data_IF_392222798445
#
_entry.id   IF_392222798445
#
_cell.length_a   1.000
_cell.length_b   1.000
_cell.length_c   1.000
_cell.angle_alpha   90.00
_cell.angle_beta   90.00
_cell.angle_gamma   90.00
#
_symmetry.space_group_name_H-M   'P 1'
#
loop_
_entity.id
_entity.type
_entity.pdbx_description
1 polymer ?
#
# COMPACT_ATOMS: atom_id res chain seq x y z
N UNK A 1 -9.38 17.61 -13.24
CA UNK A 1 -10.25 16.54 -13.00
C UNK A 1 -10.04 16.85 -11.26
N UNK A 2 -11.04 17.27 -10.75
CA UNK A 2 -11.70 17.68 -9.24
C UNK A 2 -11.32 16.45 -8.72
N UNK A 3 -10.03 16.46 -7.94
CA UNK A 3 -9.39 15.61 -6.86
C UNK A 3 -10.25 15.43 -5.78
N UNK A 4 -11.09 14.59 -4.87
CA UNK A 4 -11.60 14.71 -3.67
C UNK A 4 -10.99 14.98 -2.60
N UNK A 5 -9.42 14.42 -2.73
CA UNK A 5 -8.61 14.48 -1.46
C UNK A 5 -7.59 15.00 -2.01
N UNK A 6 -6.89 15.61 -1.39
CA UNK A 6 -5.45 16.10 -2.08
C UNK A 6 -4.25 15.16 -1.12
N UNK A 7 -2.86 15.41 -1.65
CA UNK A 7 -2.08 14.59 -0.93
C UNK A 7 -0.79 15.56 0.08
N UNK A 8 -0.75 15.47 1.03
CA UNK A 8 0.49 16.11 1.50
C UNK A 8 1.83 16.37 0.70
N UNK A 9 2.33 17.60 0.28
CA UNK A 9 3.66 17.53 -0.48
C UNK A 9 4.44 17.05 0.50
N UNK A 10 4.69 16.73 1.60
CA UNK A 10 5.22 15.95 2.80
C UNK A 10 5.81 14.64 2.17
N UNK A 11 4.19 13.95 1.92
CA UNK A 11 3.55 12.51 1.75
C UNK A 11 4.30 12.27 0.10
N UNK A 12 4.59 13.20 -0.63
CA UNK A 12 4.84 13.04 -2.14
C UNK A 12 6.41 12.99 -1.92
N UNK A 13 7.15 13.88 -1.38
CA UNK A 13 8.51 13.35 -0.98
C UNK A 13 8.76 12.15 -0.43
N UNK A 14 8.02 11.59 0.60
CA UNK A 14 8.17 10.90 0.97
C UNK A 14 8.35 9.52 0.22
N UNK A 15 7.07 9.20 -0.55
CA UNK A 15 6.74 8.03 -1.60
C UNK A 15 7.67 7.96 -2.45
N UNK A 16 8.49 9.20 -3.25
CA UNK A 16 9.90 9.79 -4.07
C UNK A 16 10.84 8.71 -3.25
N UNK A 17 11.24 8.94 -2.12
CA UNK A 17 12.34 8.67 -1.34
C UNK A 17 12.39 7.23 -1.01
N UNK A 18 11.20 6.80 -0.72
CA UNK A 18 10.74 5.58 -0.59
C UNK A 18 10.99 4.34 -1.66
N UNK A 19 10.57 4.94 -2.88
CA UNK A 19 10.99 4.23 -3.95
C UNK A 19 12.12 3.99 -4.79
N UNK A 20 12.84 5.10 -4.06
CA UNK A 20 14.41 5.29 -4.79
C UNK A 20 15.59 4.61 -4.19
N UNK A 21 15.00 4.37 -2.89
CA UNK A 21 15.74 3.61 -1.37
C UNK A 21 15.89 1.67 -1.85
N UNK A 22 17.09 1.66 -1.70
CA UNK A 22 17.62 -0.03 -1.57
C UNK A 22 17.06 -0.75 0.13
N UNK A 23 16.32 -1.36 -0.24
CA UNK A 23 15.28 -2.08 0.57
C UNK A 23 15.95 -3.62 1.04
N UNK A 24 16.09 -3.41 2.35
CA UNK A 24 16.73 -5.31 2.68
C UNK A 24 15.61 -6.07 2.14
N UNK A 25 15.91 -7.75 2.31
CA UNK A 25 15.12 -8.80 1.76
C UNK A 25 14.00 -8.94 2.58
N UNK A 26 13.72 -8.51 3.19
CA UNK A 26 11.78 -8.46 4.28
C UNK A 26 11.47 -8.06 4.07
N UNK A 27 11.77 -6.51 3.03
CA UNK A 27 10.86 -5.45 2.67
C UNK A 27 10.29 -4.48 3.61
N UNK A 28 9.66 -3.38 3.29
CA UNK A 28 9.32 -2.35 3.36
C UNK A 28 7.99 -1.43 3.21
N UNK A 29 7.19 -1.27 3.96
CA UNK A 29 6.35 -0.46 4.10
C UNK A 29 5.91 1.11 4.03
N UNK A 30 4.92 2.08 3.67
CA UNK A 30 4.33 3.24 3.51
C UNK A 30 3.09 3.17 3.60
N UNK A 31 2.43 3.55 5.05
CA UNK A 31 1.39 3.73 5.36
C UNK A 31 0.99 5.40 5.15
N UNK A 32 -0.21 5.49 4.27
CA UNK A 32 -0.85 6.42 4.34
C UNK A 32 -2.32 6.49 4.41
N UNK A 33 -2.80 7.48 5.12
CA UNK A 33 -4.33 7.59 5.51
C UNK A 33 -4.85 8.72 4.72
N UNK A 34 -6.16 8.74 4.63
CA UNK A 34 -7.16 10.28 4.63
C UNK A 34 -7.56 10.71 5.78
N UNK A 35 -7.07 11.97 6.11
CA UNK A 35 -7.60 12.84 7.34
C UNK A 35 -8.88 13.33 6.13
N UNK A 36 -9.81 13.09 7.37
CA UNK A 36 -11.40 13.53 6.85
C UNK A 36 -11.98 14.62 7.04
N UNK A 37 -11.39 15.39 8.14
CA UNK A 37 -11.34 16.81 8.44
C UNK A 37 -10.72 17.47 7.42
N UNK A 38 -9.67 17.06 7.20
CA UNK A 38 -8.91 18.11 6.09
C UNK A 38 -8.52 17.64 4.44
N UNK A 39 -9.55 16.37 4.16
CA UNK A 39 -9.65 15.87 2.96
C UNK A 39 -8.19 15.62 2.37
N UNK A 40 -7.30 14.98 2.98
CA UNK A 40 -5.95 15.21 2.39
C UNK A 40 -5.61 13.86 2.98
N UNK A 41 -4.57 12.94 2.24
CA UNK A 41 -3.74 12.08 2.03
C UNK A 41 -2.21 12.58 3.22
N UNK A 42 -2.21 11.90 4.17
CA UNK A 42 -1.01 11.97 4.58
C UNK A 42 -0.48 10.88 5.19
N UNK A 43 0.88 10.62 5.53
CA UNK A 43 1.29 8.94 5.88
C UNK A 43 1.15 9.52 7.31
N UNK A 44 0.95 7.90 8.05
CA UNK A 44 0.74 7.51 8.85
C UNK A 44 2.03 6.96 9.67
N UNK A 45 2.51 6.07 9.09
CA UNK A 45 3.72 5.26 8.93
C UNK A 45 4.36 4.51 8.16
N UNK A 46 5.92 4.31 8.78
CA UNK A 46 6.75 3.61 7.50
C UNK A 46 7.56 2.57 8.92
N UNK A 47 7.32 1.38 7.69
CA UNK A 47 8.01 0.31 8.52
C UNK A 47 9.43 0.01 7.53
N UNK A 48 10.50 0.05 7.87
CA UNK A 48 11.36 -0.82 7.07
C UNK A 48 12.83 -1.32 8.66
N UNK A 49 12.65 -2.96 8.29
CA UNK A 49 12.49 -3.89 7.64
C UNK A 49 10.83 -4.34 8.53
N UNK A 50 9.94 -4.92 7.02
CA UNK A 50 8.90 -5.50 7.53
C UNK A 50 8.34 -6.43 7.03
N UNK A 51 7.43 -7.51 6.66
CA UNK A 51 7.07 -8.65 6.29
C UNK A 51 5.51 -7.88 5.81
N UNK A 52 5.06 -8.60 5.03
CA UNK A 52 3.42 -9.23 4.62
C UNK A 52 2.52 -9.17 5.86
N UNK A 53 2.75 -10.36 6.35
CA UNK A 53 1.82 -11.23 7.71
C UNK A 53 2.70 -10.08 9.08
N UNK A 54 3.37 -9.56 9.40
CA UNK A 54 3.85 -8.88 10.31
C UNK A 54 2.94 -7.23 10.35
N UNK A 55 3.24 -6.80 8.77
CA UNK A 55 2.22 -5.89 8.40
C UNK A 55 0.78 -5.90 8.06
N UNK A 56 0.74 -6.56 8.36
CA UNK A 56 -1.45 -6.68 8.93
C UNK A 56 -1.59 -6.58 10.31
N UNK A 57 -1.15 -6.81 10.96
CA UNK A 57 -0.70 -7.17 12.04
C UNK A 57 -0.53 -5.35 12.79
N UNK A 58 -0.09 -4.55 12.40
CA UNK A 58 0.37 -3.42 12.14
C UNK A 58 -0.79 -2.60 12.20
N UNK A 59 -2.12 -3.22 10.81
CA UNK A 59 -2.72 -2.54 10.31
C UNK A 59 -4.24 -2.63 11.24
N UNK A 60 -4.97 -0.81 10.99
CA UNK A 60 -6.11 -1.33 11.23
C UNK A 60 -7.08 -2.23 10.65
N UNK A 61 -7.85 -2.78 11.91
CA UNK A 61 -9.29 -3.85 11.68
C UNK A 61 -10.13 -2.81 11.18
N UNK A 62 -10.83 -1.63 11.64
CA UNK A 62 -11.59 -0.90 11.36
C UNK A 62 -11.69 0.12 10.18
N UNK A 63 -10.26 0.77 10.00
CA UNK A 63 -10.67 1.92 8.62
C UNK A 63 -9.76 1.05 7.87
N UNK A 64 -9.91 1.66 6.73
CA UNK A 64 -9.11 2.02 5.07
C UNK A 64 -7.61 2.45 5.34
N UNK A 65 -6.73 2.20 4.59
CA UNK A 65 -5.35 2.58 4.50
C UNK A 65 -4.84 2.05 3.24
N UNK A 66 -3.86 3.57 3.09
CA UNK A 66 -2.95 2.94 1.29
C UNK A 66 -1.63 2.91 1.80
N UNK A 67 -0.83 1.74 0.97
CA UNK A 67 0.16 0.96 1.93
C UNK A 67 1.08 0.71 0.70
N UNK A 68 1.97 1.51 0.42
CA UNK A 68 2.73 1.48 -0.88
C UNK A 68 3.93 -0.17 -0.22
N UNK A 69 3.96 -0.77 -0.56
CA UNK A 69 4.94 -2.20 -0.08
C UNK A 69 6.08 -2.34 -1.22
N UNK A 70 7.08 -2.74 -0.92
CA UNK A 70 8.26 -3.14 -1.35
C UNK A 70 8.89 -4.15 -0.77
N UNK A 71 9.00 -5.44 -1.38
CA UNK A 71 9.05 -6.78 -1.11
C UNK A 71 10.41 -7.89 -1.92
N UNK A 72 10.60 -8.40 -1.05
CA UNK A 72 11.64 -9.75 -2.42
C UNK A 72 10.29 -10.87 -2.75
N UNK A 73 10.72 -10.83 -3.76
CA UNK A 73 10.08 -11.74 -4.60
C UNK A 73 10.85 -12.70 -5.49
N UNK A 74 10.79 -14.04 -4.87
CA UNK A 74 11.79 -15.07 -5.69
C UNK A 74 10.75 -15.56 -6.47
N UNK A 75 11.58 -15.72 -8.06
CA UNK A 75 10.53 -16.00 -9.43
C UNK A 75 10.89 -17.84 -9.65
N UNK A 76 10.29 -18.73 -10.04
CA UNK A 76 10.72 -19.97 -10.10
C UNK A 76 12.21 -20.38 -11.02
N UNK A 77 12.08 -19.26 -12.24
CA UNK A 77 13.53 -19.53 -12.61
C UNK A 77 14.61 -18.56 -12.06
N UNK A 78 14.76 -18.72 -10.84
CA UNK A 78 15.46 -17.94 -10.11
C UNK A 78 15.88 -16.30 -9.90
N UNK A 79 15.32 -15.76 -10.79
CA UNK A 79 15.21 -14.48 -10.41
C UNK A 79 14.47 -13.77 -9.79
N UNK A 80 15.14 -12.58 -8.20
CA UNK A 80 14.43 -12.04 -7.60
C UNK A 80 14.39 -10.75 -8.11
N UNK A 81 12.79 -10.03 -7.69
CA UNK A 81 12.31 -8.71 -8.05
C UNK A 81 12.00 -8.27 -6.68
N UNK A 82 11.72 -6.91 -6.68
CA UNK A 82 11.39 -5.87 -5.89
C UNK A 82 10.82 -5.43 -6.17
N UNK A 83 9.69 -5.54 -6.78
CA UNK A 83 8.11 -5.24 -7.20
C UNK A 83 7.53 -4.17 -6.37
N UNK A 84 7.20 -2.83 -6.43
CA UNK A 84 6.26 -1.53 -5.90
C UNK A 84 5.35 -1.84 -6.30
N UNK A 85 3.99 -1.76 -5.05
CA UNK A 85 2.57 -2.27 -5.34
C UNK A 85 2.37 -1.06 -4.10
N UNK A 86 0.52 -0.64 -4.94
CA UNK A 86 0.12 -0.27 -3.38
C UNK A 86 -1.19 -1.28 -3.12
N UNK A 87 -0.83 -1.34 -1.56
CA UNK A 87 -1.74 -2.40 -1.07
C UNK A 87 -3.32 -1.36 -0.59
N UNK A 88 -4.44 -1.16 -1.52
CA UNK A 88 -6.02 -0.57 -1.08
C UNK A 88 -6.21 -1.51 0.48
N UNK A 89 -5.41 -1.31 1.54
CA UNK A 89 -6.51 -2.05 2.66
C UNK A 89 -7.76 -1.21 2.80
N UNK A 90 -9.04 -2.38 3.12
CA UNK A 90 -10.26 -1.72 3.04
C UNK A 90 -11.11 -2.97 3.77
N UNK A 91 -10.84 -3.02 4.96
CA UNK A 91 -11.37 -4.20 6.12
C UNK A 91 -13.10 -3.91 5.79
N UNK A 92 -13.91 -5.01 5.68
CA UNK A 92 -15.03 -4.92 5.86
C UNK A 92 -15.46 -4.26 6.87
N UNK A 93 -14.93 -4.42 7.96
CA UNK A 93 -15.55 -3.97 8.91
C UNK A 93 -15.84 -1.90 9.08
N UNK A 94 -15.20 -1.33 8.00
CA UNK A 94 -14.59 -0.32 7.64
C UNK A 94 -16.53 0.94 7.26
N UNK A 95 -16.47 1.79 7.48
CA UNK A 95 -17.78 2.71 7.59
C UNK A 95 -18.07 2.50 5.45
N UNK A 96 -19.55 2.72 5.48
CA UNK A 96 -19.06 3.21 4.31
C UNK A 96 -18.70 4.36 3.61
N UNK A 97 -18.65 4.92 4.40
CA UNK A 97 -18.49 6.61 4.03
C UNK A 97 -16.76 6.84 3.65
N UNK A 98 -16.13 5.80 4.68
CA UNK A 98 -14.83 6.05 4.63
C UNK A 98 -14.20 4.82 3.26
N UNK A 99 -15.10 3.98 3.58
CA UNK A 99 -14.61 2.98 1.82
C UNK A 99 -14.88 3.16 0.50
N UNK A 100 -16.15 4.18 0.53
CA UNK A 100 -15.97 5.31 -0.43
C UNK A 100 -15.24 6.17 -0.56
N UNK A 101 -14.99 7.15 0.02
CA UNK A 101 -13.96 8.08 0.31
C UNK A 101 -12.52 7.25 -0.05
N UNK A 102 -12.07 6.37 0.45
CA UNK A 102 -10.30 6.12 -0.02
C UNK A 102 -11.09 5.48 -1.51
N UNK A 103 -11.94 4.40 -1.93
CA UNK A 103 -11.93 4.07 -3.20
C UNK A 103 -11.89 5.16 -4.05
N UNK A 104 -12.48 6.03 -3.76
CA UNK A 104 -12.70 7.13 -4.79
C UNK A 104 -11.27 7.75 -5.42
N UNK A 105 -10.25 7.51 -4.24
CA UNK A 105 -8.41 8.07 -4.23
C UNK A 105 -7.79 7.17 -4.37
N UNK A 106 -7.83 5.92 -4.70
CA UNK A 106 -7.08 4.90 -4.92
C UNK A 106 -6.45 5.52 -6.07
N UNK A 107 -6.94 6.08 -7.43
CA UNK A 107 -6.35 6.27 -8.33
C UNK A 107 -5.55 7.07 -8.93
N UNK A 108 -5.93 8.05 -7.60
CA UNK A 108 -5.09 9.50 -7.75
C UNK A 108 -4.02 9.18 -6.57
N UNK A 109 -3.88 8.71 -5.64
CA UNK A 109 -2.60 7.99 -5.08
C UNK A 109 -2.01 7.00 -5.76
N UNK A 110 -2.59 6.22 -6.66
CA UNK A 110 -1.77 5.06 -7.61
C UNK A 110 -0.48 5.93 -8.07
N UNK A 111 -0.89 6.95 -8.96
CA UNK A 111 -0.28 7.56 -9.89
C UNK A 111 0.95 8.34 -9.45
N UNK A 112 0.73 8.89 -8.03
CA UNK A 112 1.19 10.01 -7.43
C UNK A 112 2.31 8.82 -6.77
N UNK A 113 2.31 8.01 -6.63
CA UNK A 113 2.97 6.74 -5.55
C UNK A 113 3.78 6.04 -6.80
N UNK A 114 3.45 6.12 -7.42
CA UNK A 114 4.40 5.88 -8.93
C UNK A 114 4.73 4.02 -9.17
N UNK A 115 2.98 3.69 -8.81
CA UNK A 115 3.38 1.90 -8.52
C UNK A 115 3.06 1.87 -10.04
N UNK A 116 3.53 0.20 -10.43
CA UNK A 116 2.95 -0.05 -11.52
C UNK A 116 1.86 -1.31 -11.37
N UNK A 117 1.35 -1.53 -10.01
CA UNK A 117 0.15 -2.46 -9.17
C UNK A 117 -0.62 -1.96 -8.28
N UNK A 118 -1.70 -2.25 -7.69
CA UNK A 118 -2.85 -1.91 -6.95
C UNK A 118 -3.38 -3.19 -6.90
N UNK A 119 -3.43 -3.46 -5.33
CA UNK A 119 -4.00 -4.80 -4.89
C UNK A 119 -4.97 -4.59 -3.96
N UNK A 120 -6.32 -4.74 -4.28
CA UNK A 120 -7.50 -4.53 -3.22
C UNK A 120 -7.20 -5.99 -2.41
N UNK A 121 -7.79 -5.45 -0.96
CA UNK A 121 -7.68 -6.51 0.28
C UNK A 121 -8.44 -5.75 1.19
N UNK A 122 -9.43 -7.17 1.04
CA UNK A 122 -11.01 -6.42 1.77
C UNK A 122 -10.95 -7.79 2.81
N UNK A 123 -10.93 -9.12 2.82
CA UNK A 123 -10.30 -10.19 3.37
C UNK A 123 -9.72 -11.04 2.94
N UNK A 124 -9.15 -12.22 3.91
CA UNK A 124 -8.27 -13.07 3.23
C UNK A 124 -7.11 -12.94 3.94
N UNK A 125 -6.06 -11.62 5.01
CA UNK A 125 -5.06 -11.30 5.11
C UNK A 125 -4.31 -10.83 4.37
N UNK A 126 -3.21 -10.33 4.88
CA UNK A 126 -1.98 -9.88 3.80
C UNK A 126 -0.99 -10.63 4.18
N UNK A 127 -0.72 -11.69 3.29
CA UNK A 127 0.41 -12.87 3.22
C UNK A 127 1.36 -12.69 2.26
N UNK A 128 2.41 -13.29 2.11
CA UNK A 128 3.39 -13.14 1.03
C UNK A 128 3.10 -14.24 -0.03
N UNK A 129 2.27 -14.80 0.50
CA UNK A 129 1.67 -15.91 -0.68
C UNK A 129 0.63 -15.86 -1.64
N UNK A 130 -0.34 -14.52 -0.86
CA UNK A 130 -1.56 -13.52 -1.68
C UNK A 130 -0.63 -13.08 -2.33
N UNK A 131 0.41 -12.05 -2.08
CA UNK A 131 0.86 -11.13 -2.80
C UNK A 131 1.59 -11.51 -4.15
N UNK A 132 2.31 -12.55 -3.95
CA UNK A 132 2.96 -13.46 -4.83
C UNK A 132 2.00 -13.69 -6.06
N UNK A 133 0.82 -14.52 -5.71
CA UNK A 133 -0.50 -15.04 -6.43
C UNK A 133 -0.79 -13.86 -7.37
N UNK A 134 -1.18 -12.66 -6.23
CA UNK A 134 -1.19 -11.43 -7.15
C UNK A 134 -0.62 -10.80 -8.17
N UNK A 135 0.80 -10.94 -8.14
CA UNK A 135 1.90 -10.47 -8.91
C UNK A 135 2.10 -11.35 -9.96
N UNK A 136 1.91 -12.59 -9.93
CA UNK A 136 1.61 -13.29 -11.30
C UNK A 136 3.09 -14.56 -11.39
N UNK A 137 3.50 -14.78 -10.10
CA UNK A 137 4.49 -15.50 -9.50
C UNK A 137 3.60 -17.17 -9.53
N UNK A 138 3.30 -18.00 -10.39
CA UNK A 138 3.18 -19.04 -10.93
C UNK A 138 4.08 -20.24 -9.92
N UNK A 139 3.10 -21.13 -9.17
CA UNK A 139 3.81 -22.40 -8.46
C UNK A 139 4.06 -23.18 -9.88
#
# INVERSE_FOLDING_TARGET
MSTTVDIAPELLAELRTFRLAKRSSKGAALVAKINKAQLRIEKEDVFDPITPEDLEEELPEHSPRFVVLSMELRHEDGRISYPLVLIHWAPVSSSMELSTLYASAVSTFSVHADVGKVIDVREGGLTTAMLAERLGVRR
#
